data_IF_129740326768
#
_entry.id   IF_129740326768
#
_cell.length_a   1.000
_cell.length_b   1.000
_cell.length_c   1.000
_cell.angle_alpha   90.00
_cell.angle_beta   90.00
_cell.angle_gamma   90.00
#
_symmetry.space_group_name_H-M   'P 1'
#
loop_
_entity.id
_entity.type
_entity.pdbx_description
1 polymer ?
#
# COMPACT_ATOMS: atom_id res chain seq x y z
N UNK A 1 -35.27 -15.73 -13.55
CA UNK A 1 -34.68 -17.12 -13.80
C UNK A 1 -33.51 -17.19 -12.51
N UNK A 2 -34.23 -17.75 -11.79
CA UNK A 2 -33.17 -18.11 -10.49
C UNK A 2 -32.79 -19.77 -11.13
N UNK A 3 -31.57 -19.93 -11.14
CA UNK A 3 -30.41 -21.07 -10.91
C UNK A 3 -30.27 -21.57 -9.57
N UNK A 4 -31.21 -22.23 -9.50
CA UNK A 4 -30.79 -22.92 -7.68
C UNK A 4 -30.24 -24.49 -8.55
N UNK A 5 -28.28 -24.40 -8.04
CA UNK A 5 -27.60 -25.56 -7.98
C UNK A 5 -27.67 -26.38 -6.97
N UNK A 6 -28.29 -27.64 -7.27
CA UNK A 6 -28.20 -28.51 -6.06
C UNK A 6 -26.84 -29.36 -6.03
N UNK A 7 -26.82 -29.11 -4.22
CA UNK A 7 -25.07 -29.19 -3.78
C UNK A 7 -25.72 -30.75 -3.31
N UNK A 8 -25.18 -32.13 -3.64
CA UNK A 8 -25.40 -33.49 -3.51
C UNK A 8 -24.18 -33.69 -3.89
N UNK A 9 -23.40 -34.31 -2.90
CA UNK A 9 -22.31 -35.49 -3.27
C UNK A 9 -21.07 -35.04 -3.85
N UNK A 10 -20.15 -34.97 -2.20
CA UNK A 10 -18.54 -35.09 -2.35
C UNK A 10 -18.69 -35.70 -0.94
N UNK A 11 -18.93 -36.71 -0.24
CA UNK A 11 -18.04 -37.58 0.49
C UNK A 11 -17.65 -38.51 -0.36
N UNK A 12 -16.52 -38.61 0.03
CA UNK A 12 -15.27 -39.96 -0.32
C UNK A 12 -14.66 -39.66 -1.41
N UNK A 13 -13.74 -38.18 -1.66
CA UNK A 13 -12.14 -38.72 -1.78
C UNK A 13 -11.58 -38.17 -1.19
N UNK A 14 -10.15 -38.16 -0.75
CA UNK A 14 -9.36 -37.57 -0.49
C UNK A 14 -9.05 -36.85 0.84
N UNK A 15 -8.59 -38.21 2.27
CA UNK A 15 -8.64 -37.84 3.32
C UNK A 15 -7.26 -37.77 3.47
N UNK A 16 -6.10 -37.56 3.00
CA UNK A 16 -4.57 -37.90 3.47
C UNK A 16 -3.61 -36.37 3.00
N UNK A 17 -4.25 -35.28 2.94
CA UNK A 17 -3.20 -34.67 2.57
C UNK A 17 -3.46 -33.21 3.30
N UNK A 18 -4.75 -33.29 3.67
CA UNK A 18 -5.71 -32.02 4.46
C UNK A 18 -5.48 -31.21 5.49
N UNK A 19 -4.51 -31.94 6.30
CA UNK A 19 -3.87 -31.26 7.78
C UNK A 19 -2.98 -30.32 7.99
N UNK A 20 -1.36 -31.15 6.98
CA UNK A 20 -0.43 -30.59 6.50
C UNK A 20 -0.69 -28.79 5.41
N UNK A 21 -1.70 -29.19 4.51
CA UNK A 21 -1.72 -27.76 3.76
C UNK A 21 -2.88 -26.90 4.54
N UNK A 22 -3.62 -27.00 5.12
CA UNK A 22 -4.23 -26.02 6.18
C UNK A 22 -3.57 -25.74 7.52
N UNK A 23 -3.10 -26.35 8.17
CA UNK A 23 -1.77 -25.96 8.71
C UNK A 23 -0.73 -25.13 8.47
N UNK A 24 -0.41 -25.02 7.18
CA UNK A 24 0.64 -24.99 6.06
C UNK A 24 -0.22 -23.17 5.74
N UNK A 25 -1.30 -23.34 5.13
CA UNK A 25 -2.33 -22.17 4.84
C UNK A 25 -2.23 -21.51 6.49
N UNK A 26 -2.67 -21.71 7.54
CA UNK A 26 -2.85 -21.13 8.91
C UNK A 26 -1.36 -20.30 9.19
N UNK A 27 -0.25 -21.11 8.68
CA UNK A 27 1.03 -20.88 9.44
C UNK A 27 1.64 -19.73 8.63
N UNK A 28 1.24 -19.77 7.15
CA UNK A 28 1.95 -18.43 5.67
C UNK A 28 0.95 -17.43 6.18
N UNK A 29 -0.56 -17.53 6.59
CA UNK A 29 -1.62 -16.77 7.18
C UNK A 29 -1.00 -15.71 8.44
N UNK A 30 -0.90 -16.53 9.09
CA UNK A 30 -0.40 -15.42 10.41
C UNK A 30 0.79 -14.80 10.26
N UNK A 31 2.03 -16.09 9.20
CA UNK A 31 3.49 -15.26 9.27
C UNK A 31 2.91 -14.02 8.28
N UNK A 32 1.85 -13.64 7.19
CA UNK A 32 1.68 -12.07 6.53
C UNK A 32 1.73 -11.36 7.70
N UNK A 33 -0.10 -11.82 8.62
CA UNK A 33 -0.14 -10.62 10.22
C UNK A 33 0.73 -10.35 10.52
N UNK A 34 1.87 -11.00 11.11
CA UNK A 34 2.80 -10.78 11.71
C UNK A 34 3.84 -10.19 10.75
N UNK A 35 3.74 -10.16 9.64
CA UNK A 35 4.78 -9.61 8.83
C UNK A 35 4.73 -7.98 8.70
N UNK A 36 3.57 -7.75 8.04
CA UNK A 36 3.07 -6.46 7.91
C UNK A 36 2.63 -5.80 9.66
N UNK A 37 2.65 -6.40 10.78
CA UNK A 37 2.43 -5.73 12.01
C UNK A 37 3.59 -5.54 12.49
N UNK A 38 4.86 -6.39 11.90
CA UNK A 38 6.36 -5.93 11.99
C UNK A 38 7.10 -4.86 10.86
N UNK A 39 6.32 -5.30 10.23
CA UNK A 39 7.35 -4.52 9.09
C UNK A 39 6.79 -2.76 8.76
N UNK A 40 5.36 -2.93 9.32
CA UNK A 40 4.72 -1.72 9.11
C UNK A 40 5.18 -0.61 10.58
N UNK A 41 5.37 -0.73 11.76
CA UNK A 41 5.73 -0.03 12.73
C UNK A 41 7.53 0.39 12.75
N UNK A 42 7.94 -0.70 11.87
CA UNK A 42 9.55 -0.41 12.16
C UNK A 42 9.52 0.62 10.44
N UNK A 43 9.07 0.47 9.77
CA UNK A 43 8.65 1.65 8.72
C UNK A 43 8.41 2.83 8.79
N UNK A 44 7.62 3.13 9.83
CA UNK A 44 7.21 4.79 10.41
C UNK A 44 8.60 4.32 11.45
N UNK A 45 8.88 3.86 12.37
CA UNK A 45 9.80 4.63 13.57
C UNK A 45 11.30 4.79 12.86
N UNK A 46 11.35 4.52 11.85
CA UNK A 46 12.83 4.39 10.95
C UNK A 46 12.52 5.89 9.79
N UNK A 47 11.41 5.90 9.25
CA UNK A 47 11.77 7.00 7.93
C UNK A 47 10.99 7.86 8.90
N UNK A 48 10.11 8.25 10.05
CA UNK A 48 9.36 9.52 10.34
C UNK A 48 10.71 10.68 11.30
N UNK A 49 11.55 9.66 12.71
CA UNK A 49 12.38 11.02 12.78
C UNK A 49 13.39 11.71 11.45
N UNK A 50 13.77 10.69 10.65
CA UNK A 50 14.06 11.09 9.38
C UNK A 50 13.60 12.40 8.68
N UNK A 51 12.84 12.45 8.37
CA UNK A 51 11.61 13.10 7.67
C UNK A 51 11.64 14.62 9.10
N UNK A 52 11.27 14.63 10.07
CA UNK A 52 10.97 15.68 10.98
C UNK A 52 12.40 16.36 11.04
N UNK A 53 13.79 15.44 10.80
CA UNK A 53 15.16 16.33 11.24
C UNK A 53 15.26 16.79 9.55
N UNK A 54 14.90 16.84 8.82
CA UNK A 54 14.86 17.19 7.54
C UNK A 54 14.45 18.55 7.34
N UNK A 55 12.92 18.17 8.12
CA UNK A 55 11.79 19.90 7.98
C UNK A 55 12.40 20.56 8.82
N UNK A 56 12.66 20.07 9.90
CA UNK A 56 13.55 21.00 11.21
C UNK A 56 14.63 22.16 11.11
N UNK A 57 15.58 21.34 9.87
CA UNK A 57 16.55 22.24 9.89
C UNK A 57 16.52 23.34 8.20
N UNK A 58 16.62 24.34 8.41
CA UNK A 58 16.44 25.29 7.41
C UNK A 58 17.72 24.97 6.05
N UNK A 59 18.58 24.87 6.37
CA UNK A 59 19.61 24.25 5.28
C UNK A 59 19.40 22.80 4.80
N UNK A 60 18.90 21.85 5.44
CA UNK A 60 18.79 20.83 4.51
C UNK A 60 17.26 20.90 3.79
N UNK A 61 16.02 21.57 3.96
CA UNK A 61 14.74 21.73 3.83
C UNK A 61 14.83 21.35 2.29
N UNK A 62 15.68 22.15 1.39
CA UNK A 62 15.73 22.65 -0.04
C UNK A 62 16.52 21.63 -1.06
N UNK A 63 18.29 20.60 -0.90
CA UNK A 63 18.51 20.23 -1.11
C UNK A 63 17.93 18.51 -0.89
N UNK A 64 17.29 18.45 0.28
CA UNK A 64 16.65 16.92 0.97
C UNK A 64 15.31 16.91 0.65
N UNK A 65 14.86 17.63 -0.03
CA UNK A 65 12.92 18.00 -0.34
C UNK A 65 12.69 16.73 -0.71
N UNK A 66 13.60 15.86 -2.11
CA UNK A 66 12.55 15.12 -2.89
C UNK A 66 13.03 13.52 -1.98
N UNK A 67 14.04 13.98 -1.16
CA UNK A 67 14.32 12.46 -0.36
C UNK A 67 13.69 12.73 1.41
N UNK A 68 13.09 14.03 1.62
CA UNK A 68 12.04 13.90 2.50
C UNK A 68 10.68 13.34 2.58
N UNK A 69 9.92 13.56 1.15
CA UNK A 69 9.10 13.29 0.46
C UNK A 69 8.76 11.54 0.83
N UNK A 70 9.90 11.35 0.11
CA UNK A 70 10.39 9.45 0.04
C UNK A 70 9.96 9.10 1.29
N UNK A 71 10.71 9.65 2.16
CA UNK A 71 10.53 9.29 3.89
C UNK A 71 9.04 9.27 4.44
N UNK A 72 8.62 10.54 3.85
CA UNK A 72 7.13 10.37 4.41
C UNK A 72 6.17 9.93 3.75
N UNK A 73 6.59 9.60 2.40
CA UNK A 73 5.64 8.74 1.89
C UNK A 73 5.88 7.34 2.25
N UNK A 74 7.06 6.60 2.50
CA UNK A 74 7.13 5.53 3.32
C UNK A 74 6.86 5.22 4.80
N UNK A 75 6.87 5.85 5.46
CA UNK A 75 6.15 6.55 6.78
C UNK A 75 4.41 6.26 7.01
N UNK A 76 4.09 7.16 5.48
CA UNK A 76 2.67 6.45 5.51
C UNK A 76 2.40 4.75 4.95
N UNK A 77 3.25 4.75 3.91
CA UNK A 77 3.07 3.15 3.76
C UNK A 77 3.38 2.15 4.85
N UNK A 78 3.88 2.38 6.18
CA UNK A 78 4.44 2.10 6.93
C UNK A 78 2.84 1.94 8.22
N UNK A 79 2.38 3.31 8.24
CA UNK A 79 0.98 3.22 8.54
C UNK A 79 0.08 2.33 7.72
N UNK A 80 -0.18 2.41 7.15
CA UNK A 80 -1.06 1.85 6.15
C UNK A 80 -0.72 0.56 6.35
N UNK A 81 0.41 0.00 6.30
CA UNK A 81 0.21 -1.49 6.54
C UNK A 81 -0.12 -2.03 7.85
N UNK A 82 0.29 -1.15 8.88
CA UNK A 82 -0.38 -1.38 10.74
C UNK A 82 -2.10 -1.55 9.85
N UNK A 83 -2.94 -0.39 9.61
CA UNK A 83 -4.04 -0.31 9.28
C UNK A 83 -4.28 -1.98 8.94
N UNK A 84 -3.85 -2.10 7.78
CA UNK A 84 -4.01 -3.69 7.28
C UNK A 84 -3.88 -4.82 7.87
N UNK A 85 -3.13 -4.87 9.03
CA UNK A 85 -2.20 -6.12 10.13
C UNK A 85 -3.44 -5.54 10.98
N UNK A 86 -4.22 -4.53 11.46
CA UNK A 86 -5.29 -4.41 12.58
C UNK A 86 -6.59 -4.34 11.76
N UNK A 87 -7.01 -4.51 10.73
CA UNK A 87 -8.15 -4.69 10.14
C UNK A 87 -8.09 -6.74 9.78
N UNK A 88 -7.29 -6.99 9.72
CA UNK A 88 -7.32 -8.28 9.77
C UNK A 88 -7.75 -9.30 10.89
N UNK A 89 -6.66 -8.35 12.21
CA UNK A 89 -6.47 -8.86 12.95
C UNK A 89 -8.29 -8.55 14.02
N UNK A 90 -8.90 -7.50 13.87
CA UNK A 90 -10.24 -7.28 14.41
C UNK A 90 -11.32 -8.57 13.35
N UNK A 91 -10.91 -8.62 12.57
CA UNK A 91 -11.62 -9.68 11.45
C UNK A 91 -11.46 -11.27 12.32
N UNK A 92 -10.14 -11.56 12.06
CA UNK A 92 -9.93 -12.89 13.13
C UNK A 92 -10.81 -13.01 14.61
N UNK A 93 -10.83 -12.20 15.38
CA UNK A 93 -11.43 -12.09 16.66
C UNK A 93 -13.30 -11.88 16.80
N UNK A 94 -13.52 -11.29 15.56
CA UNK A 94 -14.94 -10.85 15.03
C UNK A 94 -15.42 -11.78 14.16
N UNK A 95 -16.30 -12.84 14.80
CA UNK A 95 -16.38 -13.88 14.06
C UNK A 95 -17.47 -13.96 12.96
N UNK A 96 -17.86 -12.36 12.35
CA UNK A 96 -18.71 -12.31 11.51
C UNK A 96 -18.86 -12.60 9.94
N UNK A 97 -19.63 -13.37 10.14
CA UNK A 97 -19.33 -14.12 8.77
C UNK A 97 -19.71 -13.77 7.12
N UNK A 98 -20.44 -12.12 7.36
CA UNK A 98 -20.25 -11.69 6.04
C UNK A 98 -20.08 -10.05 6.32
N UNK A 99 -19.20 -9.54 5.51
CA UNK A 99 -18.86 -8.29 5.50
C UNK A 99 -18.90 -7.70 3.92
N UNK A 100 -19.58 -6.58 3.59
CA UNK A 100 -19.73 -6.21 2.07
C UNK A 100 -18.32 -6.05 1.34
N UNK A 101 -17.95 -6.56 0.45
CA UNK A 101 -16.55 -6.50 0.02
C UNK A 101 -15.80 -5.64 -0.63
N UNK A 102 -16.97 -4.32 -0.83
CA UNK A 102 -16.90 -3.04 -0.88
C UNK A 102 -16.20 -2.22 -0.01
N UNK A 103 -16.52 -2.84 1.38
CA UNK A 103 -15.67 -1.42 2.60
C UNK A 103 -14.76 -2.22 3.12
N UNK A 104 -14.16 -3.63 2.93
CA UNK A 104 -12.94 -3.95 2.80
C UNK A 104 -12.33 -3.97 2.13
N UNK A 105 -12.31 -4.12 0.60
CA UNK A 105 -11.49 -3.26 -0.28
C UNK A 105 -10.71 -2.29 -0.80
N UNK A 106 -11.98 -1.61 -0.91
CA UNK A 106 -12.16 -0.62 -1.44
C UNK A 106 -11.05 0.87 -0.27
N UNK A 107 -11.61 0.69 0.51
CA UNK A 107 -10.51 2.04 1.71
C UNK A 107 -9.19 1.18 1.72
N UNK A 108 -8.85 0.15 2.54
CA UNK A 108 -7.33 0.00 3.29
C UNK A 108 -6.56 -0.97 2.12
N UNK A 109 -6.98 -2.05 1.06
CA UNK A 109 -6.03 -2.09 -0.08
C UNK A 109 -5.70 -0.86 -1.25
N UNK A 110 -6.76 -0.13 -1.22
CA UNK A 110 -6.52 1.28 -2.48
C UNK A 110 -5.62 1.95 -1.48
N UNK A 111 -5.63 2.48 -0.48
CA UNK A 111 -4.68 3.27 0.54
C UNK A 111 -3.26 2.40 0.37
N UNK A 112 -3.32 1.05 0.76
CA UNK A 112 -2.00 0.49 0.88
C UNK A 112 -1.29 0.56 -0.66
N UNK A 113 -1.93 0.06 -1.64
CA UNK A 113 -1.86 0.26 -3.21
C UNK A 113 -1.26 1.73 -3.98
N UNK A 114 -2.00 2.60 -3.14
CA UNK A 114 -1.44 4.02 -3.21
C UNK A 114 -0.69 4.60 -2.77
N UNK A 115 0.03 4.09 -1.64
CA UNK A 115 1.08 4.78 -0.82
C UNK A 115 2.27 4.01 -1.50
N UNK A 116 1.87 2.88 -1.77
CA UNK A 116 3.04 1.51 -2.46
C UNK A 116 3.95 2.54 -3.50
N UNK A 117 2.71 2.77 -4.76
CA UNK A 117 2.72 3.30 -5.79
C UNK A 117 3.54 4.92 -6.04
N UNK A 118 2.80 5.65 -5.11
CA UNK A 118 3.96 6.60 -4.77
C UNK A 118 5.15 6.44 -3.96
N UNK A 119 5.37 5.79 -3.10
CA UNK A 119 6.94 5.10 -3.12
C UNK A 119 7.56 4.65 -4.42
N UNK A 120 7.12 3.70 -4.88
CA UNK A 120 7.66 3.37 -6.26
C UNK A 120 8.25 4.74 -6.97
N UNK A 121 7.46 5.57 -7.39
CA UNK A 121 7.53 6.66 -8.21
C UNK A 121 8.10 7.88 -7.61
N UNK A 122 8.32 7.98 -6.62
CA UNK A 122 9.36 8.71 -5.99
C UNK A 122 10.51 8.53 -5.67
N UNK A 123 10.84 7.32 -5.89
CA UNK A 123 12.28 6.77 -5.88
C UNK A 123 12.79 7.14 -7.26
N UNK A 124 12.03 7.12 -8.36
CA UNK A 124 12.24 7.69 -9.63
C UNK A 124 12.64 8.69 -9.72
N UNK A 125 11.72 9.37 -9.00
CA UNK A 125 11.74 10.98 -9.01
C UNK A 125 13.17 11.54 -8.33
N UNK A 126 13.48 10.25 -7.30
CA UNK A 126 14.55 11.17 -7.02
C UNK A 126 16.08 10.55 -7.74
N UNK A 127 15.72 9.48 -8.61
CA UNK A 127 16.76 8.86 -9.96
C UNK A 127 16.64 9.89 -11.57
N UNK A 128 15.79 10.68 -11.26
CA UNK A 128 15.69 11.36 -12.47
C UNK A 128 16.30 13.09 -12.04
N UNK A 129 16.00 13.05 -10.86
CA UNK A 129 16.63 14.81 -10.10
C UNK A 129 18.37 14.46 -10.12
N UNK A 130 18.65 13.20 -10.14
CA UNK A 130 20.05 12.84 -9.77
C UNK A 130 20.79 12.83 -11.36
N UNK A 131 19.85 12.65 -12.65
CA UNK A 131 20.05 12.44 -13.70
C UNK A 131 20.42 13.37 -13.75
N UNK A 132 19.04 14.40 -13.64
CA UNK A 132 19.32 16.17 -14.02
C UNK A 132 20.64 16.73 -13.65
N UNK A 133 20.90 16.61 -13.05
CA UNK A 133 21.94 17.45 -11.97
C UNK A 133 23.47 17.30 -13.07
N UNK A 134 23.35 15.62 -13.01
CA UNK A 134 24.89 15.45 -14.02
C UNK A 134 24.56 15.62 -15.12
N UNK A 135 23.30 15.25 -16.19
CA UNK A 135 22.99 16.03 -17.42
C UNK A 135 23.06 17.57 -17.94
N UNK A 136 22.85 18.36 -16.92
CA UNK A 136 22.45 19.59 -17.10
C UNK A 136 22.67 20.06 -15.60
N UNK A 137 24.14 20.60 -15.64
CA UNK A 137 24.42 21.34 -14.08
C UNK A 137 23.81 22.63 -14.14
N UNK A 138 24.18 23.06 -15.16
CA UNK A 138 24.07 25.12 -15.12
C UNK A 138 22.25 24.79 -14.91
N UNK A 139 21.93 24.44 -15.81
CA UNK A 139 19.84 24.79 -15.72
C UNK A 139 19.45 24.60 -14.26
N UNK A 140 19.84 23.31 -13.51
CA UNK A 140 19.86 22.78 -12.12
C UNK A 140 19.89 23.97 -11.53
N UNK A 141 21.19 24.81 -11.70
CA UNK A 141 21.53 25.33 -10.28
C UNK A 141 20.49 26.51 -10.73
N UNK A 142 20.18 27.18 -11.25
CA UNK A 142 19.61 28.56 -11.42
C UNK A 142 18.17 28.05 -10.98
N UNK A 143 17.76 26.68 -11.26
CA UNK A 143 16.34 26.98 -11.27
C UNK A 143 15.53 25.63 -10.10
N UNK A 144 16.73 25.24 -9.32
CA UNK A 144 16.01 23.73 -8.30
C UNK A 144 14.87 24.02 -8.06
N UNK A 145 14.88 24.93 -6.96
CA UNK A 145 13.87 24.82 -6.66
C UNK A 145 12.59 24.65 -7.11
N UNK A 146 12.43 24.98 -8.55
CA UNK A 146 11.20 25.01 -9.25
C UNK A 146 10.65 24.06 -10.01
N UNK A 147 12.05 23.36 -10.25
CA UNK A 147 12.13 21.96 -10.85
C UNK A 147 11.58 21.03 -9.34
N UNK A 148 12.75 21.04 -8.39
CA UNK A 148 12.06 20.19 -7.64
C UNK A 148 10.35 20.29 -6.88
N UNK A 149 9.76 21.51 -6.68
CA UNK A 149 8.11 21.29 -6.46
C UNK A 149 7.41 20.89 -7.79
N UNK A 150 8.20 21.21 -8.80
CA UNK A 150 7.45 20.55 -10.19
C UNK A 150 7.21 19.08 -10.21
N UNK A 151 7.95 18.60 -10.01
CA UNK A 151 8.39 17.46 -9.76
C UNK A 151 7.50 16.54 -8.62
N UNK A 152 7.74 17.30 -7.70
CA UNK A 152 6.64 16.19 -6.57
C UNK A 152 5.22 16.88 -6.74
N UNK A 153 5.07 18.03 -7.33
CA UNK A 153 3.64 18.03 -7.62
C UNK A 153 2.85 17.03 -9.18
N UNK A 154 3.92 16.78 -9.99
CA UNK A 154 3.17 15.82 -11.60
C UNK A 154 3.28 14.28 -10.33
N UNK A 155 4.05 14.29 -9.46
CA UNK A 155 4.27 12.76 -8.88
C UNK A 155 2.93 12.64 -8.25
N UNK A 156 2.51 13.91 -7.75
CA UNK A 156 1.20 13.63 -6.58
C UNK A 156 -0.08 13.50 -7.61
N UNK A 157 -0.23 14.43 -8.52
CA UNK A 157 -0.91 14.57 -9.68
C UNK A 157 -1.06 13.29 -10.43
N UNK A 158 -0.28 12.50 -10.83
CA UNK A 158 -0.29 11.01 -11.83
C UNK A 158 -0.74 10.10 -10.46
N UNK A 159 -0.35 10.01 -9.06
CA UNK A 159 -1.19 8.95 -8.38
C UNK A 159 -2.43 9.07 -7.76
N UNK A 160 -2.85 10.65 -7.55
CA UNK A 160 -4.19 10.44 -7.62
C UNK A 160 -5.25 10.41 -8.93
N UNK A 161 -4.53 10.59 -10.19
CA UNK A 161 -5.32 9.94 -11.66
C UNK A 161 -5.67 8.60 -11.44
N UNK A 162 -4.65 7.89 -10.95
CA UNK A 162 -4.27 6.21 -11.11
C UNK A 162 -5.31 5.92 -10.19
N UNK A 163 -5.45 6.59 -8.43
CA UNK A 163 -6.08 6.08 -7.61
C UNK A 163 -7.92 6.55 -8.09
N UNK A 164 -8.19 7.47 -8.72
CA UNK A 164 -9.42 7.84 -9.18
C UNK A 164 -9.75 6.61 -9.95
N UNK A 165 -8.65 6.38 -11.18
CA UNK A 165 -9.42 5.32 -11.84
C UNK A 165 -9.32 3.93 -10.95
N UNK A 166 -8.66 3.23 -10.20
CA UNK A 166 -9.09 2.34 -9.96
C UNK A 166 -9.89 2.13 -8.44
N UNK A 167 -10.56 3.27 -7.99
CA UNK A 167 -11.77 3.30 -7.14
C UNK A 167 -13.10 3.20 -8.51
N UNK A 168 -12.85 4.14 -9.77
CA UNK A 168 -13.90 4.11 -10.56
C UNK A 168 -14.03 2.63 -10.99
N UNK A 169 -12.79 1.92 -11.18
CA UNK A 169 -13.22 0.62 -11.83
C UNK A 169 -13.74 -0.31 -10.70
N UNK A 170 -13.22 -0.06 -9.25
CA UNK A 170 -13.78 -0.95 -8.58
C UNK A 170 -15.22 -0.66 -8.19
N UNK A 171 -15.77 0.37 -8.31
CA UNK A 171 -17.16 1.06 -7.96
C UNK A 171 -18.02 -0.03 -9.25
N UNK A 172 -17.69 -0.39 -10.60
CA UNK A 172 -17.62 -0.82 -11.32
C UNK A 172 -18.40 -2.09 -11.62
N UNK A 173 -17.11 -3.04 -10.61
CA UNK A 173 -17.12 -4.33 -10.69
C UNK A 173 -18.68 -4.73 -9.53
N UNK A 174 -19.22 -5.78 -9.93
CA UNK A 174 -20.64 -5.91 -9.52
C UNK A 174 -20.19 -6.55 -7.99
N UNK A 175 -21.26 -6.68 -6.77
CA UNK A 175 -21.10 -6.75 -5.46
C UNK A 175 -21.69 -8.04 -5.14
N UNK A 176 -20.14 -8.78 -5.19
CA UNK A 176 -20.12 -10.23 -4.63
C UNK A 176 -19.93 -10.12 -3.04
N UNK A 177 -20.45 -10.88 -2.23
CA UNK A 177 -20.53 -11.01 -1.06
C UNK A 177 -19.11 -12.43 -1.01
N UNK A 178 -17.90 -11.69 -0.74
CA UNK A 178 -16.70 -12.64 -0.55
C UNK A 178 -16.46 -12.80 0.86
N UNK A 179 -15.83 -13.99 0.99
CA UNK A 179 -15.20 -14.45 2.18
C UNK A 179 -14.41 -13.55 3.05
N UNK A 180 -14.60 -13.55 4.11
CA UNK A 180 -13.71 -12.82 5.47
C UNK A 180 -12.41 -11.75 5.18
N UNK A 181 -11.83 -12.66 4.08
CA UNK A 181 -10.75 -12.29 4.36
C UNK A 181 -10.12 -11.52 2.90
N UNK A 182 -11.23 -10.83 1.98
CA UNK A 182 -10.90 -10.21 1.27
C UNK A 182 -9.74 -10.58 0.14
N UNK A 183 -9.79 -11.67 0.06
CA UNK A 183 -8.89 -12.53 -1.53
C UNK A 183 -9.74 -12.75 -2.78
#
# INVERSE_FOLDING_TARGET
MIITENRTGFDDLLNDTNINTSMLSHLSHNLHIYGYLIIGPMLVLVNTPIFLLVMLRKALRLPYLILSTVFFNSGLTGLSAILMGAKRWIVSVVQEQFIVHYDCVLSVAIFFLSMSFLNGWSLLMNSVERFCVVAFPMYYYIHSKRLIFALITIQYAITAIAVIFTVVASLIEPKRYISHFCM
#
